data_IF_624768512497
#
_entry.id   IF_624768512497
#
_cell.length_a   1.000
_cell.length_b   1.000
_cell.length_c   1.000
_cell.angle_alpha   90.00
_cell.angle_beta   90.00
_cell.angle_gamma   90.00
#
_symmetry.space_group_name_H-M   'P 1'
#
loop_
_entity.id
_entity.type
_entity.pdbx_description
1 polymer ?
#
# COMPACT_ATOMS: atom_id res chain seq x y z
N UNK A 1 14.40 -16.18 -13.61
CA UNK A 1 14.89 -15.38 -12.83
C UNK A 1 15.35 -14.55 -13.03
N UNK A 2 16.47 -13.23 -14.23
CA UNK A 2 16.75 -12.14 -14.43
C UNK A 2 15.21 -11.36 -14.72
N UNK A 3 14.49 -12.14 -15.52
CA UNK A 3 13.44 -11.87 -16.26
C UNK A 3 12.09 -11.61 -15.13
N UNK A 4 11.72 -12.24 -14.76
CA UNK A 4 10.90 -12.40 -13.46
C UNK A 4 11.37 -11.60 -11.89
N UNK A 5 12.14 -11.15 -11.98
CA UNK A 5 13.37 -9.97 -10.72
C UNK A 5 12.88 -9.16 -11.16
N UNK A 6 12.84 -8.82 -12.55
CA UNK A 6 12.75 -7.38 -13.18
C UNK A 6 11.27 -6.99 -13.72
N UNK A 7 10.51 -7.93 -13.86
CA UNK A 7 9.33 -7.64 -13.73
C UNK A 7 8.33 -7.22 -12.41
N UNK A 8 8.93 -8.18 -10.88
CA UNK A 8 8.64 -7.65 -9.71
C UNK A 8 8.72 -5.47 -10.06
N UNK A 9 10.20 -5.50 -9.99
CA UNK A 9 11.00 -4.29 -10.08
C UNK A 9 10.00 -3.43 -10.55
N UNK A 10 9.07 -3.03 -11.85
CA UNK A 10 8.34 -2.65 -12.42
C UNK A 10 7.55 -1.51 -12.00
N UNK A 11 7.27 -2.45 -10.80
CA UNK A 11 6.54 -1.12 -9.24
C UNK A 11 7.26 0.21 -9.34
N UNK A 12 8.50 0.19 -9.93
CA UNK A 12 9.13 1.42 -9.82
C UNK A 12 8.43 2.50 -11.31
N UNK A 13 8.06 2.28 -12.01
CA UNK A 13 7.27 2.66 -13.14
C UNK A 13 5.66 2.84 -12.88
N UNK A 14 5.07 2.52 -11.72
CA UNK A 14 3.78 2.19 -12.12
C UNK A 14 3.69 3.07 -10.89
N UNK A 15 3.40 4.57 -11.38
CA UNK A 15 2.73 5.54 -10.32
C UNK A 15 1.28 5.36 -9.70
N UNK A 16 1.20 5.51 -8.63
CA UNK A 16 -0.01 5.73 -7.72
C UNK A 16 -1.29 6.32 -8.49
N UNK A 17 -2.46 5.28 -9.16
CA UNK A 17 -3.59 5.71 -10.01
C UNK A 17 -4.55 7.13 -9.59
N UNK A 18 -4.53 7.15 -7.88
CA UNK A 18 -5.18 7.43 -7.35
C UNK A 18 -4.97 8.88 -7.38
N UNK A 19 -3.40 9.68 -7.19
CA UNK A 19 -2.55 10.78 -7.00
C UNK A 19 -3.02 11.28 -8.69
N UNK A 20 -2.69 10.19 -9.50
CA UNK A 20 -2.53 10.75 -11.24
C UNK A 20 -4.12 10.85 -11.35
N UNK A 21 -5.13 10.42 -10.73
CA UNK A 21 -6.67 11.18 -11.24
C UNK A 21 -6.60 12.41 -10.79
N UNK A 22 -5.67 12.48 -9.19
CA UNK A 22 -6.68 13.68 -8.80
C UNK A 22 -5.55 15.01 -9.13
N UNK A 23 -5.03 14.73 -10.13
CA UNK A 23 -3.87 15.81 -11.08
C UNK A 23 -2.91 16.11 -10.26
N UNK A 24 -2.38 15.22 -9.22
CA UNK A 24 -0.74 15.28 -8.67
C UNK A 24 0.38 15.91 -9.61
N UNK A 25 0.94 16.54 -9.86
CA UNK A 25 1.94 16.49 -10.60
C UNK A 25 3.06 15.36 -9.82
N UNK A 26 3.52 14.47 -10.72
CA UNK A 26 5.02 13.64 -10.30
C UNK A 26 4.45 12.99 -9.37
N UNK A 27 3.34 12.07 -9.35
CA UNK A 27 2.87 11.37 -8.54
C UNK A 27 4.29 10.20 -7.45
N UNK A 28 3.97 9.71 -6.68
CA UNK A 28 4.93 8.43 -6.51
C UNK A 28 4.09 7.38 -7.17
N UNK A 29 5.25 6.52 -7.21
CA UNK A 29 5.23 5.19 -7.83
C UNK A 29 4.85 4.22 -6.79
N UNK A 30 4.01 2.87 -7.06
CA UNK A 30 3.67 1.79 -6.14
C UNK A 30 4.81 1.36 -5.34
N UNK A 31 6.00 0.66 -5.81
CA UNK A 31 7.46 0.88 -5.35
C UNK A 31 7.89 1.86 -3.94
N UNK A 32 7.46 2.93 -4.26
CA UNK A 32 7.56 4.52 -3.34
C UNK A 32 6.84 4.34 -2.36
N UNK A 33 5.66 3.93 -2.28
CA UNK A 33 4.55 3.87 -1.68
C UNK A 33 4.96 2.92 -0.16
N UNK A 34 5.50 0.72 -0.80
CA UNK A 34 5.26 0.43 -0.31
C UNK A 34 7.22 0.69 0.69
N UNK A 35 7.93 1.43 0.50
CA UNK A 35 8.79 1.61 0.73
C UNK A 35 8.84 2.82 1.91
N UNK A 36 7.78 4.01 1.24
CA UNK A 36 7.18 4.37 2.22
C UNK A 36 6.53 3.77 4.14
N UNK A 37 5.49 2.65 3.71
CA UNK A 37 5.32 2.01 4.66
C UNK A 37 5.97 1.40 5.07
N UNK A 38 7.44 0.46 4.51
CA UNK A 38 8.45 0.09 5.60
C UNK A 38 8.82 0.98 6.51
N UNK A 39 9.29 2.53 6.30
CA UNK A 39 10.17 3.38 6.88
C UNK A 39 8.90 3.43 8.27
N UNK A 40 7.62 3.64 8.06
CA UNK A 40 6.40 3.57 8.89
C UNK A 40 6.96 2.44 9.79
N UNK A 41 6.63 1.52 9.45
CA UNK A 41 6.27 -0.06 10.14
C UNK A 41 7.74 0.15 10.79
N UNK A 42 8.98 0.13 10.33
CA UNK A 42 10.39 0.30 11.43
C UNK A 42 9.81 1.31 12.55
N UNK A 43 9.34 1.94 12.54
CA UNK A 43 9.10 3.35 13.46
C UNK A 43 8.48 3.09 14.27
N UNK A 44 7.00 2.52 14.03
CA UNK A 44 5.72 2.40 14.64
C UNK A 44 5.22 0.94 15.11
N UNK A 45 5.80 0.06 14.14
CA UNK A 45 5.57 -1.68 14.52
C UNK A 45 5.49 -1.74 16.32
N UNK A 46 4.11 -2.05 16.65
CA UNK A 46 4.68 -2.59 18.13
C UNK A 46 5.25 -4.06 18.39
N UNK A 47 5.94 -3.56 19.82
CA UNK A 47 7.04 -5.36 20.07
C UNK A 47 6.74 -6.38 20.19
N UNK A 48 5.45 -6.80 20.26
CA UNK A 48 5.02 -7.83 20.49
C UNK A 48 4.73 -8.48 18.96
N UNK A 49 4.38 -7.84 17.91
CA UNK A 49 4.43 -8.30 16.44
C UNK A 49 5.56 -8.81 15.91
N UNK A 50 5.86 -9.84 14.90
CA UNK A 50 6.86 -9.96 13.92
C UNK A 50 6.77 -8.66 13.35
N UNK A 51 7.98 -7.87 13.59
CA UNK A 51 8.90 -6.68 12.56
C UNK A 51 8.68 -7.71 11.02
N UNK A 52 9.74 -8.91 10.68
CA UNK A 52 10.06 -9.22 9.79
C UNK A 52 8.99 -9.65 9.08
N UNK A 53 7.46 -10.03 9.27
CA UNK A 53 6.69 -9.93 8.67
C UNK A 53 5.72 -8.83 8.33
N UNK A 54 5.80 -8.46 9.25
CA UNK A 54 5.17 -6.45 8.93
C UNK A 54 5.89 -6.37 7.44
N UNK A 55 7.23 -5.73 7.50
CA UNK A 55 8.29 -5.43 6.38
C UNK A 55 8.08 -6.41 5.38
N UNK A 56 8.18 -7.77 5.11
CA UNK A 56 7.62 -8.17 4.41
C UNK A 56 6.49 -7.56 3.77
N UNK A 57 5.69 -8.09 4.27
CA UNK A 57 4.18 -7.81 3.98
C UNK A 57 4.00 -6.56 3.27
N UNK A 58 4.39 -5.31 4.36
CA UNK A 58 4.82 -3.96 3.14
C UNK A 58 4.83 -4.13 2.19
N UNK A 59 6.04 -4.43 1.82
CA UNK A 59 7.17 -4.74 0.35
C UNK A 59 6.50 -5.13 -0.86
N UNK A 60 5.58 -6.53 -0.02
CA UNK A 60 4.84 -7.01 -1.45
C UNK A 60 3.47 -7.33 -1.61
N UNK A 61 2.66 -6.13 -0.85
CA UNK A 61 1.16 -6.64 -0.26
C UNK A 61 0.59 -6.09 -1.89
N UNK A 62 1.40 -4.92 -2.83
CA UNK A 62 0.89 -4.27 -3.67
C UNK A 62 2.08 -5.10 -4.75
N UNK A 63 2.56 -5.92 -4.88
CA UNK A 63 3.80 -6.69 -6.00
C UNK A 63 2.55 -7.15 -7.22
N UNK A 64 1.42 -7.97 -6.90
CA UNK A 64 0.57 -7.72 -8.15
C UNK A 64 -0.39 -6.97 -8.88
N UNK A 65 0.14 -5.34 -8.56
CA UNK A 65 -0.19 -4.86 -9.10
C UNK A 65 0.68 -4.37 -10.48
N UNK A 66 1.95 -5.10 -10.81
CA UNK A 66 2.72 -4.79 -11.76
C UNK A 66 1.52 -5.88 -13.38
N UNK A 67 0.76 -6.61 -12.52
CA UNK A 67 0.00 -6.93 -13.76
C UNK A 67 -1.45 -6.87 -13.79
N UNK A 68 -1.77 -6.39 -12.73
CA UNK A 68 -2.96 -5.88 -12.41
C UNK A 68 -3.81 -4.45 -12.52
N UNK A 69 -1.97 -3.56 -12.42
CA UNK A 69 -2.27 -2.06 -12.24
C UNK A 69 -2.98 -1.92 -10.49
N UNK A 70 -2.71 -0.13 -10.62
CA UNK A 70 -3.16 -0.06 -9.76
C UNK A 70 -4.27 0.37 -9.50
N UNK A 71 -5.46 -0.26 -9.26
CA UNK A 71 -6.74 -0.24 -9.03
C UNK A 71 -7.55 0.85 -8.31
N UNK A 72 -8.41 1.69 -8.64
CA UNK A 72 -8.68 2.68 -7.95
C UNK A 72 -10.31 2.40 -7.33
N UNK A 73 -10.45 2.99 -6.35
CA UNK A 73 -12.27 2.56 -6.60
C UNK A 73 -13.41 3.65 -7.49
N UNK A 74 -12.48 3.81 -8.30
CA UNK A 74 -13.30 4.41 -9.98
C UNK A 74 -13.51 3.15 -10.28
N UNK A 75 -12.36 2.11 -10.37
CA UNK A 75 -12.34 1.55 -11.00
C UNK A 75 -13.18 -0.21 -11.13
N UNK A 76 -13.67 -0.92 -11.74
CA UNK A 76 -13.88 -2.35 -11.59
C UNK A 76 -13.25 -2.99 -10.54
N UNK A 77 -13.59 -3.03 -9.51
CA UNK A 77 -12.67 -3.70 -8.45
C UNK A 77 -13.51 -5.10 -7.90
N UNK A 78 -14.33 -5.65 -8.90
CA UNK A 78 -15.28 -7.05 -8.52
C UNK A 78 -14.80 -8.12 -8.71
N UNK A 79 -13.54 -8.22 -9.31
CA UNK A 79 -12.40 -9.48 -9.43
C UNK A 79 -11.14 -8.72 -8.79
N UNK A 80 -10.85 -7.83 -8.69
CA UNK A 80 -9.41 -7.21 -7.81
C UNK A 80 -8.48 -8.37 -7.10
N UNK A 81 -9.11 -9.02 -6.39
CA UNK A 81 -8.38 -9.70 -5.29
C UNK A 81 -8.28 -11.33 -5.70
N UNK A 82 -9.14 -12.16 -6.63
CA UNK A 82 -8.80 -12.97 -7.57
C UNK A 82 -8.05 -12.85 -8.70
N UNK A 83 -8.09 -11.67 -9.35
CA UNK A 83 -6.42 -11.03 -10.13
C UNK A 83 -5.11 -11.08 -9.40
N UNK A 84 -5.50 -10.53 -8.01
CA UNK A 84 -4.22 -9.75 -7.67
C UNK A 84 -3.34 -11.58 -7.01
N UNK A 85 -4.11 -12.10 -6.40
CA UNK A 85 -4.31 -13.44 -6.30
C UNK A 85 -3.59 -14.48 -7.43
N UNK A 86 -3.91 -14.46 -8.49
CA UNK A 86 -3.95 -15.27 -9.49
C UNK A 86 -2.75 -15.12 -9.98
N UNK A 87 -1.78 -13.25 -10.06
CA UNK A 87 -0.93 -12.64 -10.66
C UNK A 87 0.38 -13.10 -9.40
N UNK A 88 -0.10 -13.41 -8.00
CA UNK A 88 0.99 -13.50 -6.78
C UNK A 88 1.34 -15.06 -6.92
N UNK A 89 0.69 -15.49 -7.06
CA UNK A 89 0.70 -17.01 -7.72
C UNK A 89 1.60 -17.27 -8.40
N UNK A 90 2.08 -16.69 -10.08
CA UNK A 90 2.79 -16.85 -10.82
C UNK A 90 4.23 -15.78 -10.29
N UNK A 91 3.74 -14.76 -9.85
CA UNK A 91 5.22 -13.81 -9.99
C UNK A 91 5.97 -14.29 -8.81
N UNK A 92 5.35 -14.80 -7.53
CA UNK A 92 5.52 -15.34 -5.92
C UNK A 92 5.15 -16.08 -5.22
N UNK A 93 5.15 -17.47 -5.84
CA UNK A 93 3.91 -17.99 -4.67
C UNK A 93 4.49 -18.26 -3.32
N UNK A 94 5.86 -17.87 -2.92
CA UNK A 94 5.97 -18.04 -1.49
C UNK A 94 5.61 -16.66 -0.57
N UNK A 95 4.73 -15.66 -1.44
CA UNK A 95 4.24 -14.66 -0.89
C UNK A 95 2.70 -14.55 -0.66
N UNK A 96 2.16 -15.42 -1.26
CA UNK A 96 0.50 -15.70 -1.79
C UNK A 96 -0.13 -16.05 0.01
N UNK A 97 0.60 -16.76 0.32
CA UNK A 97 -0.01 -16.88 1.89
C UNK A 97 0.25 -15.72 2.80
N UNK A 98 1.04 -14.74 2.23
CA UNK A 98 1.16 -13.64 2.87
C UNK A 98 0.13 -12.10 2.34
N UNK A 99 -0.07 -11.83 1.28
CA UNK A 99 -1.19 -11.48 0.89
C UNK A 99 -2.53 -12.11 0.89
N UNK A 100 -2.45 -13.44 1.11
CA UNK A 100 -3.88 -13.63 1.71
C UNK A 100 -4.33 -13.05 2.68
N UNK A 101 -3.29 -13.12 4.23
CA UNK A 101 -3.32 -12.41 5.56
C UNK A 101 -3.81 -10.82 5.30
N UNK A 102 -2.83 -10.56 4.23
CA UNK A 102 -3.13 -8.94 4.25
C UNK A 102 -4.41 -8.57 3.69
N UNK A 103 -5.07 -9.41 2.57
CA UNK A 103 -6.35 -8.99 2.19
C UNK A 103 -7.65 -9.66 3.19
N UNK A 104 -7.35 -10.55 3.78
CA UNK A 104 -8.05 -11.08 5.28
C UNK A 104 -8.29 -9.91 6.31
N UNK A 105 -6.82 -9.17 6.80
CA UNK A 105 -6.28 -8.78 7.54
C UNK A 105 -6.52 -10.16 9.08
N UNK A 106 -6.25 -11.58 8.84
CA UNK A 106 -6.91 -12.40 9.52
C UNK A 106 -5.56 -12.49 11.25
N UNK A 107 -4.28 -11.69 10.65
CA UNK A 107 -3.54 -11.92 11.21
C UNK A 107 -2.59 -10.66 12.39
N UNK A 108 -2.80 -10.25 13.56
CA UNK A 108 -2.31 -8.70 13.93
C UNK A 108 -1.22 -7.78 13.39
N UNK A 109 -0.55 -8.75 12.77
CA UNK A 109 0.14 -8.21 11.45
C UNK A 109 -0.18 -7.40 10.43
N UNK A 110 -1.31 -8.34 9.95
CA UNK A 110 -2.14 -8.11 8.66
C UNK A 110 -2.94 -6.64 9.16
N UNK A 111 -3.47 -6.39 9.77
CA UNK A 111 -3.90 -5.55 10.78
C UNK A 111 -3.39 -4.28 10.84
N UNK A 112 -2.39 -4.30 11.08
CA UNK A 112 -1.21 -3.25 11.47
C UNK A 112 -0.93 -2.76 10.47
N UNK A 113 -0.89 -4.01 9.36
CA UNK A 113 -0.08 -3.39 8.12
C UNK A 113 -1.09 -2.39 7.20
N UNK A 114 -2.43 -2.99 7.06
CA UNK A 114 -3.53 -1.80 6.70
C UNK A 114 -3.85 -0.36 7.14
N UNK A 115 -3.12 -0.62 8.67
CA UNK A 115 -3.39 1.10 8.99
C UNK A 115 -2.07 1.64 8.23
N UNK A 116 -1.24 0.81 8.20
CA UNK A 116 0.48 1.51 7.79
C UNK A 116 0.14 1.77 6.35
N UNK A 117 -0.80 0.97 5.12
CA UNK A 117 -0.76 1.39 4.42
C UNK A 117 -1.81 2.67 4.30
N UNK A 118 -2.63 3.14 5.23
CA UNK A 118 -3.85 4.07 4.80
C UNK A 118 -2.99 5.08 5.19
N UNK A 119 -1.95 4.93 6.72
CA UNK A 119 -1.08 5.90 7.37
C UNK A 119 -0.05 7.13 6.59
N UNK A 120 0.22 5.78 5.62
CA UNK A 120 1.09 6.07 4.60
C UNK A 120 0.57 7.11 3.49
N UNK A 121 -0.35 7.04 2.44
CA UNK A 121 -1.53 7.28 1.96
C UNK A 121 -1.74 8.63 2.75
N UNK A 122 -2.26 8.86 3.81
CA UNK A 122 -2.82 9.76 4.12
C UNK A 122 -2.10 11.24 4.60
N UNK A 123 -0.48 10.47 5.31
CA UNK A 123 0.68 11.67 4.88
C UNK A 123 1.08 12.27 3.77
N UNK A 124 1.12 11.24 2.38
CA UNK A 124 1.33 11.54 1.55
C UNK A 124 0.56 12.87 1.06
N UNK A 125 -1.29 12.08 1.27
CA UNK A 125 -2.13 13.38 0.42
C UNK A 125 -1.80 14.81 1.23
N UNK A 126 -0.96 14.74 2.76
CA UNK A 126 -1.19 16.27 3.23
C UNK A 126 0.21 17.10 2.45
N UNK A 127 1.12 15.91 2.23
CA UNK A 127 2.34 16.53 1.46
C UNK A 127 1.93 16.79 0.44
N UNK A 128 1.33 16.54 -0.58
CA UNK A 128 0.76 16.85 -2.01
C UNK A 128 -0.21 18.13 -1.89
N UNK A 129 -1.31 18.07 -0.86
CA UNK A 129 -2.03 18.85 -0.81
C UNK A 129 -0.87 20.45 -0.30
N UNK A 130 -0.29 20.06 0.32
CA UNK A 130 0.56 21.47 1.07
C UNK A 130 1.43 22.18 -0.07
N UNK A 131 2.10 21.22 -0.79
CA UNK A 131 3.33 21.45 -1.80
C UNK A 131 2.83 22.06 -3.32
N UNK A 132 1.58 21.05 -3.36
CA UNK A 132 1.43 21.40 -5.10
C UNK A 132 -0.08 22.46 -4.81
N UNK A 133 -0.63 22.69 -3.74
CA UNK A 133 -2.15 22.92 -3.62
C UNK A 133 -3.08 22.95 -3.70
N UNK A 134 -3.40 21.54 -4.24
CA UNK A 134 -4.57 20.37 -4.60
C UNK A 134 -5.49 20.39 -3.72
N UNK A 135 -6.61 19.89 -3.57
CA UNK A 135 -7.60 19.26 -2.84
C UNK A 135 -7.32 17.85 -2.54
N UNK A 136 -6.66 17.30 -1.22
CA UNK A 136 -6.64 15.60 -1.41
C UNK A 136 -7.53 15.42 0.03
N UNK A 137 -8.41 16.56 0.22
CA UNK A 137 -9.13 16.16 1.84
C UNK A 137 -9.75 14.66 1.50
N UNK A 138 -10.36 14.00 0.15
CA UNK A 138 -10.77 13.02 0.75
C UNK A 138 -10.04 11.84 1.08
N UNK A 139 -8.29 11.82 0.54
CA UNK A 139 -7.36 10.95 0.79
C UNK A 139 -7.34 10.61 2.46
N UNK A 140 -7.32 12.23 2.89
CA UNK A 140 -6.81 12.34 4.12
C UNK A 140 -8.15 11.64 5.18
N UNK A 141 -9.45 12.17 4.81
CA UNK A 141 -10.32 11.61 5.30
C UNK A 141 -10.59 10.33 5.83
N UNK A 142 -10.21 9.40 4.33
CA UNK A 142 -10.36 8.28 3.83
C UNK A 142 -9.27 7.36 4.99
N UNK A 143 -8.29 7.98 5.16
CA UNK A 143 -7.22 7.79 5.93
C UNK A 143 -7.46 7.43 7.40
N UNK A 144 -7.99 8.68 7.89
CA UNK A 144 -8.26 9.04 9.14
C UNK A 144 -9.67 7.65 9.68
N UNK A 145 -10.66 7.73 8.39
CA UNK A 145 -11.70 6.16 9.24
C UNK A 145 -11.33 4.91 8.69
N UNK A 146 -10.13 4.83 8.58
CA UNK A 146 -9.69 3.39 8.44
C UNK A 146 -8.58 2.97 9.45
N UNK A 147 -7.89 4.05 10.15
CA UNK A 147 -7.08 4.17 11.11
C UNK A 147 -7.79 3.93 12.18
N UNK A 148 -8.00 2.72 12.89
CA UNK A 148 -8.29 2.61 13.76
C UNK A 148 -7.47 2.52 15.56
N UNK A 149 -6.02 2.32 15.37
CA UNK A 149 -5.19 2.64 16.48
C UNK A 149 -5.20 3.99 16.54
N UNK A 150 -5.37 4.70 17.83
CA UNK A 150 -5.30 5.99 18.33
C UNK A 150 -4.12 6.77 18.03
N UNK A 151 -3.19 5.99 18.32
CA UNK A 151 -1.59 6.46 18.07
C UNK A 151 -1.19 6.81 16.63
N UNK A 152 -1.56 6.07 15.76
CA UNK A 152 -1.76 6.04 14.52
C UNK A 152 -2.35 7.41 13.63
N UNK A 153 -3.70 7.40 14.08
CA UNK A 153 -4.74 8.21 14.14
C UNK A 153 -3.78 9.69 14.08
N UNK A 154 -3.43 10.14 15.62
CA UNK A 154 -3.07 11.35 16.29
C UNK A 154 -2.20 11.39 14.76
N UNK A 155 -1.35 10.75 14.02
CA UNK A 155 -0.11 11.32 13.08
C UNK A 155 -1.03 12.02 12.17
N UNK A 156 -2.23 12.27 11.50
CA UNK A 156 -2.87 12.56 10.79
C UNK A 156 -3.40 13.74 11.18
N UNK A 157 -3.51 14.42 12.59
CA UNK A 157 -4.26 15.33 12.80
C UNK A 157 -3.43 16.62 13.04
#
# INVERSE_FOLDING_TARGET
>A
MRDELSEMLELKNLPRTGWVRSGVNNPESVAAHSWGMAILALRLAPKELDLMKILTMCIVHDLPEVRVGDLTPHDDTSQKSQLEHAAMSEIAPEWLGLLMDYDSGASPEARFVKQIDKLDMGMQAMLYQSQQGIDLSEFILSAKSNIYDRYLGDILT
#
